data_IF_820716750515
#
_entry.id   IF_820716750515
#
_cell.length_a   1.000
_cell.length_b   1.000
_cell.length_c   1.000
_cell.angle_alpha   90.00
_cell.angle_beta   90.00
_cell.angle_gamma   90.00
#
_symmetry.space_group_name_H-M   'P 1'
#
loop_
_entity.id
_entity.type
_entity.pdbx_description
1 polymer ?
#
# COMPACT_ATOMS: atom_id res chain seq x y z
N UNK A 1 0.17 16.57 14.45
CA UNK A 1 -0.89 15.80 14.30
C UNK A 1 -0.24 15.48 12.66
N UNK A 2 -0.35 14.19 11.99
CA UNK A 2 0.49 13.10 11.18
C UNK A 2 0.08 14.56 9.88
N UNK A 3 1.36 14.79 9.02
CA UNK A 3 0.97 15.61 8.11
C UNK A 3 0.92 14.89 6.97
N UNK A 4 0.03 13.47 6.96
CA UNK A 4 -0.17 12.79 6.02
C UNK A 4 -1.64 12.60 5.99
N UNK A 5 -2.30 12.55 5.12
CA UNK A 5 -3.81 12.28 4.84
C UNK A 5 -3.75 11.10 4.15
N UNK A 6 -2.83 10.06 3.62
CA UNK A 6 -3.09 9.28 3.50
C UNK A 6 -2.71 8.42 4.20
N UNK A 7 -3.98 7.39 4.44
CA UNK A 7 -4.24 5.99 5.54
C UNK A 7 -4.80 6.61 6.90
N UNK A 8 -4.82 8.31 7.03
CA UNK A 8 -5.54 8.53 7.99
C UNK A 8 -6.84 9.39 8.33
N UNK A 9 -6.81 10.48 6.73
CA UNK A 9 -7.93 11.04 6.70
C UNK A 9 -8.74 9.73 5.66
N UNK A 10 -10.34 10.08 5.79
CA UNK A 10 -11.22 8.96 5.95
C UNK A 10 -11.21 9.47 3.73
N UNK A 11 -11.91 8.16 3.28
CA UNK A 11 -12.34 8.45 1.76
C UNK A 11 -11.65 7.49 0.57
N UNK A 12 -11.64 7.81 -0.35
CA UNK A 12 -10.86 6.67 -1.56
C UNK A 12 -9.50 7.68 -1.96
N UNK A 13 -8.47 6.44 -2.17
CA UNK A 13 -7.34 7.20 -3.32
C UNK A 13 -7.44 6.25 -4.25
N UNK A 14 -6.92 7.35 -5.46
CA UNK A 14 -7.00 6.37 -6.47
C UNK A 14 -5.58 6.71 -6.67
N UNK A 15 -5.16 4.99 -7.81
CA UNK A 15 -3.74 5.43 -8.18
C UNK A 15 -3.59 4.55 -9.39
N UNK A 16 -2.23 4.63 -9.84
CA UNK A 16 -2.16 3.76 -11.13
C UNK A 16 -0.14 4.00 -11.12
N UNK A 17 0.02 2.52 -12.18
CA UNK A 17 1.40 2.76 -11.89
C UNK A 17 1.70 1.54 -12.88
N UNK A 18 3.07 0.63 -12.58
CA UNK A 18 3.55 -0.05 -13.63
C UNK A 18 4.08 -1.16 -12.20
N UNK A 19 4.19 -2.60 -13.07
CA UNK A 19 4.71 -3.56 -11.95
C UNK A 19 5.67 -4.04 -13.17
N UNK A 20 6.41 -4.31 -12.16
CA UNK A 20 7.54 -5.10 -13.16
C UNK A 20 8.51 -6.21 -12.28
N UNK A 21 7.56 -7.64 -12.89
CA UNK A 21 8.18 -8.73 -12.60
C UNK A 21 9.61 -9.64 -12.81
N UNK A 22 10.75 -10.18 -12.09
CA UNK A 22 11.98 -10.39 -12.79
C UNK A 22 11.60 -11.40 -13.97
N UNK A 23 10.43 -12.27 -13.94
CA UNK A 23 10.23 -13.16 -14.33
C UNK A 23 9.75 -13.16 -16.25
N UNK A 24 9.68 -11.63 -16.49
CA UNK A 24 8.86 -10.98 -17.31
C UNK A 24 9.71 -9.74 -18.12
N UNK A 25 9.83 -9.52 -19.38
CA UNK A 25 10.55 -8.46 -19.65
C UNK A 25 9.52 -7.21 -19.94
N UNK A 26 8.21 -8.01 -19.71
CA UNK A 26 6.97 -6.64 -19.51
C UNK A 26 6.47 -5.68 -18.41
N UNK A 27 6.89 -4.19 -18.52
CA UNK A 27 6.03 -3.91 -17.67
C UNK A 27 4.29 -4.10 -17.67
N UNK A 28 3.76 -4.22 -16.30
CA UNK A 28 2.14 -4.66 -16.65
C UNK A 28 2.10 -3.05 -15.50
N UNK A 29 1.13 -2.43 -16.73
CA UNK A 29 0.44 -1.17 -16.01
C UNK A 29 -1.13 -2.46 -15.16
N UNK A 30 -0.80 -0.93 -13.98
CA UNK A 30 -1.73 -1.75 -13.10
C UNK A 30 -3.15 0.22 -12.41
N UNK A 31 -3.81 -0.56 -11.76
CA UNK A 31 -4.81 0.57 -11.57
C UNK A 31 -5.16 -0.29 -9.74
N UNK A 32 -5.01 1.53 -9.09
CA UNK A 32 -5.73 0.77 -7.34
C UNK A 32 -6.41 1.50 -6.97
N UNK A 33 -7.29 1.15 -6.06
CA UNK A 33 -8.07 1.80 -5.15
C UNK A 33 -7.85 1.82 -3.57
N UNK A 34 -7.40 2.43 -2.87
CA UNK A 34 -7.54 2.55 -1.43
C UNK A 34 -9.15 3.06 -0.84
N UNK A 35 -9.58 2.30 0.10
CA UNK A 35 -10.93 2.46 0.79
C UNK A 35 -10.53 2.88 2.16
N UNK A 36 -10.60 4.62 2.56
CA UNK A 36 -10.18 4.52 4.12
C UNK A 36 -11.22 4.72 4.88
N UNK A 37 -11.43 4.24 6.10
CA UNK A 37 -12.47 4.35 6.66
C UNK A 37 -12.53 5.19 7.78
N UNK A 38 -13.33 6.07 8.71
CA UNK A 38 -12.68 6.41 10.03
C UNK A 38 -11.87 5.69 10.87
N UNK A 39 -11.39 6.58 11.40
CA UNK A 39 -10.42 5.74 12.47
C UNK A 39 -11.55 5.27 13.63
N UNK A 40 -11.12 4.19 14.34
CA UNK A 40 -12.12 3.58 15.18
C UNK A 40 -12.04 3.77 16.48
N UNK A 41 -12.89 3.58 17.45
CA UNK A 41 -12.41 3.66 18.68
C UNK A 41 -11.34 3.63 19.93
N UNK A 42 -10.73 2.58 18.85
CA UNK A 42 -9.26 1.59 19.21
C UNK A 42 -8.40 2.70 18.84
N UNK A 43 -8.31 3.26 17.51
CA UNK A 43 -7.25 4.35 17.23
C UNK A 43 -6.80 3.19 15.77
N UNK A 44 -7.63 2.20 15.41
CA UNK A 44 -7.26 1.21 14.14
C UNK A 44 -8.10 1.73 13.15
N UNK A 45 -7.28 1.55 11.88
CA UNK A 45 -7.61 2.11 10.29
C UNK A 45 -7.67 0.97 9.78
N UNK A 46 -8.63 0.15 9.24
CA UNK A 46 -9.02 -0.88 8.45
C UNK A 46 -9.29 -0.65 7.32
N UNK A 47 -8.53 -0.77 6.00
CA UNK A 47 -8.15 -0.30 4.72
C UNK A 47 -8.80 -1.21 3.89
N UNK A 48 -9.68 -0.75 2.63
CA UNK A 48 -9.35 -2.18 1.55
C UNK A 48 -8.62 -1.37 0.67
N UNK A 49 -7.79 -2.53 0.15
CA UNK A 49 -7.22 -2.07 -1.48
C UNK A 49 -7.53 -2.68 -2.57
N UNK A 50 -7.84 -2.33 -3.22
CA UNK A 50 -8.17 -3.16 -4.87
C UNK A 50 -7.57 -2.65 -5.95
N UNK A 51 -6.82 -3.90 -6.51
CA UNK A 51 -5.74 -3.72 -7.50
C UNK A 51 -6.16 -4.55 -8.86
N UNK A 52 -6.26 -3.85 -9.58
CA UNK A 52 -6.36 -4.25 -10.92
C UNK A 52 -5.10 -4.14 -11.67
N UNK A 53 -4.50 -5.42 -12.32
CA UNK A 53 -3.50 -5.40 -13.21
C UNK A 53 -3.88 -5.70 -14.51
N UNK A 54 -3.82 -4.83 -15.82
CA UNK A 54 -3.97 -5.17 -17.13
C UNK A 54 -3.63 -6.40 -17.53
N UNK A 55 -4.28 -6.81 -18.30
CA UNK A 55 -3.85 -8.01 -18.99
C UNK A 55 -4.80 -9.63 -18.09
N UNK A 56 -5.04 -8.94 -16.52
CA UNK A 56 -5.36 -9.66 -15.76
C UNK A 56 -7.35 -9.68 -15.78
N UNK A 57 -8.18 -10.61 -15.75
CA UNK A 57 -9.37 -10.56 -15.12
C UNK A 57 -9.83 -10.44 -13.89
N UNK A 58 -8.54 -10.68 -13.29
CA UNK A 58 -9.07 -10.24 -11.45
C UNK A 58 -8.73 -9.64 -11.03
N UNK A 59 -9.44 -8.95 -10.16
CA UNK A 59 -9.74 -7.80 -9.16
C UNK A 59 -9.12 -8.66 -7.37
N UNK A 60 -7.54 -7.64 -7.63
CA UNK A 60 -7.00 -8.60 -6.58
C UNK A 60 -7.21 -7.80 -5.14
N UNK A 61 -7.88 -7.99 -3.75
CA UNK A 61 -7.99 -7.46 -2.60
C UNK A 61 -7.13 -7.79 -1.43
N UNK A 62 -6.75 -6.56 -1.26
CA UNK A 62 -5.76 -6.88 -0.21
C UNK A 62 -6.43 -5.63 1.31
N UNK A 63 -6.58 -6.45 2.65
CA UNK A 63 -7.35 -6.06 3.91
C UNK A 63 -6.31 -5.39 4.33
N UNK A 64 -6.09 -4.26 5.05
CA UNK A 64 -4.55 -3.69 5.60
C UNK A 64 -5.12 -3.29 6.84
N UNK A 65 -4.87 -3.32 7.73
CA UNK A 65 -5.21 -2.85 9.48
C UNK A 65 -3.77 -2.25 9.90
N UNK A 66 -4.11 -0.70 9.90
CA UNK A 66 -3.32 -0.02 10.65
C UNK A 66 -3.52 0.48 12.09
N UNK A 67 -2.57 0.33 13.41
CA UNK A 67 -2.96 0.25 14.67
C UNK A 67 -1.84 0.74 15.34
N UNK A 68 -1.80 0.74 16.73
CA UNK A 68 -0.67 1.46 17.46
C UNK A 68 0.49 2.86 16.54
N UNK A 69 -0.37 3.55 16.45
CA UNK A 69 0.10 5.09 15.54
C UNK A 69 0.50 5.81 16.57
N UNK A 70 2.02 5.60 16.01
CA UNK A 70 2.28 7.22 16.89
C UNK A 70 2.98 8.17 15.99
N UNK A 71 3.81 9.07 16.14
CA UNK A 71 4.53 9.92 15.13
C UNK A 71 5.55 9.38 14.74
N UNK A 72 6.03 8.61 14.51
CA UNK A 72 7.57 8.11 13.89
C UNK A 72 7.08 6.92 13.28
N UNK A 73 5.75 5.98 13.26
CA UNK A 73 5.28 4.18 12.73
C UNK A 73 3.76 4.02 13.32
N UNK A 74 3.89 2.92 13.18
CA UNK A 74 2.77 2.27 13.83
C UNK A 74 2.73 0.82 12.84
N UNK A 75 1.77 -0.22 13.16
CA UNK A 75 1.73 -1.45 13.07
C UNK A 75 0.71 -1.90 11.88
N UNK A 76 1.41 -2.77 11.59
CA UNK A 76 0.39 -2.91 10.09
C UNK A 76 0.12 -4.33 9.78
N UNK A 77 -1.23 -5.13 9.81
CA UNK A 77 -1.60 -6.45 9.36
C UNK A 77 -2.28 -6.15 8.18
N UNK A 78 -1.83 -7.03 6.88
CA UNK A 78 -2.25 -7.28 5.92
C UNK A 78 -2.96 -8.74 5.44
N UNK A 79 -4.06 -8.93 5.06
CA UNK A 79 -4.94 -9.83 4.64
C UNK A 79 -5.15 -10.08 2.89
N UNK A 80 -4.76 -11.39 2.42
CA UNK A 80 -4.99 -11.42 1.02
C UNK A 80 -5.27 -13.09 1.38
N UNK A 81 -6.27 -13.37 0.23
CA UNK A 81 -6.17 -14.81 -0.25
C UNK A 81 -4.86 -15.75 -0.43
N UNK A 82 -4.02 -15.00 -1.40
CA UNK A 82 -2.47 -15.84 -1.13
C UNK A 82 -1.79 -15.58 -0.50
N UNK A 83 -1.28 -14.65 0.72
CA UNK A 83 -0.72 -14.54 1.81
C UNK A 83 -1.37 -15.05 2.95
N UNK A 84 -2.29 -15.13 2.85
CA UNK A 84 -3.24 -15.17 4.73
C UNK A 84 -3.02 -13.76 5.11
N UNK A 85 -2.87 -14.02 6.33
CA UNK A 85 -2.12 -12.78 7.22
C UNK A 85 -0.87 -12.72 7.80
N UNK A 86 -0.91 -11.24 7.33
CA UNK A 86 0.76 -11.52 7.77
C UNK A 86 1.48 -9.84 8.54
N UNK A 87 1.90 -9.66 9.61
CA UNK A 87 1.57 -8.69 10.35
C UNK A 87 3.35 -7.84 9.99
N UNK A 88 3.39 -6.23 9.85
CA UNK A 88 4.53 -5.54 9.64
C UNK A 88 4.46 -4.40 10.16
N UNK A 89 5.29 -3.39 10.05
CA UNK A 89 6.15 -2.40 10.79
C UNK A 89 6.03 -0.95 9.42
N UNK A 90 5.25 0.07 10.16
CA UNK A 90 5.30 0.93 9.66
C UNK A 90 6.31 1.82 10.16
N UNK A 91 6.52 3.04 8.95
CA UNK A 91 7.29 4.20 9.78
C UNK A 91 6.47 5.71 8.67
N UNK A 92 6.46 6.66 9.66
CA UNK A 92 5.94 7.80 8.98
C UNK A 92 6.92 9.01 9.54
N UNK A 93 7.50 9.78 8.89
CA UNK A 93 8.21 10.77 8.69
C UNK A 93 7.18 12.22 8.00
N UNK A 94 8.32 13.44 7.87
CA UNK A 94 7.21 14.13 7.21
C UNK A 94 7.33 14.41 5.48
N UNK A 95 7.85 13.56 5.09
CA UNK A 95 8.15 13.67 3.66
C UNK A 95 7.25 11.93 2.98
N UNK A 96 7.98 10.94 4.19
CA UNK A 96 7.31 9.63 2.90
C UNK A 96 6.71 8.88 4.78
N UNK A 97 5.64 8.15 4.09
CA UNK A 97 4.72 7.16 4.72
C UNK A 97 5.12 5.46 4.63
N UNK A 98 5.43 4.36 5.03
CA UNK A 98 5.45 3.33 4.44
C UNK A 98 5.36 1.91 5.53
N UNK A 99 5.53 0.82 5.18
CA UNK A 99 5.92 -0.43 5.76
C UNK A 99 6.57 -1.33 5.05
N UNK A 100 7.00 -2.22 5.86
CA UNK A 100 7.59 -3.79 5.85
C UNK A 100 6.95 -4.73 5.89
N UNK A 101 7.08 -5.52 5.75
CA UNK A 101 6.50 -7.23 5.76
C UNK A 101 7.67 -8.21 5.69
N UNK A 102 8.10 -8.92 6.83
CA UNK A 102 9.09 -9.47 6.91
C UNK A 102 8.79 -11.53 7.30
N UNK A 103 8.34 -12.66 6.75
CA UNK A 103 7.87 -13.57 6.87
C UNK A 103 8.97 -14.56 6.56
N UNK A 104 10.31 -14.73 7.78
CA UNK A 104 11.08 -15.82 7.37
C UNK A 104 11.11 -17.11 7.15
N UNK A 105 9.68 -17.95 7.62
CA UNK A 105 9.54 -18.82 7.46
C UNK A 105 8.88 -19.50 5.77
N UNK A 106 8.52 -18.03 5.27
CA UNK A 106 7.81 -18.20 3.78
C UNK A 106 8.87 -17.85 3.29
N UNK A 107 10.21 -17.04 3.48
CA UNK A 107 10.99 -16.09 2.67
C UNK A 107 10.49 -15.39 2.16
N UNK A 108 9.31 -14.52 2.11
CA UNK A 108 8.91 -13.31 1.87
C UNK A 108 9.30 -12.02 2.37
N UNK A 109 9.36 -11.43 1.88
CA UNK A 109 10.05 -9.65 2.52
C UNK A 109 9.34 -9.14 1.76
N UNK A 110 9.16 -8.03 1.86
CA UNK A 110 8.74 -6.60 1.00
C UNK A 110 8.66 -5.48 1.43
N UNK A 111 8.66 -3.84 1.05
CA UNK A 111 8.08 -2.76 1.95
C UNK A 111 7.21 -2.03 0.35
N UNK A 112 6.41 -1.51 1.21
CA UNK A 112 5.89 -0.35 0.55
C UNK A 112 6.05 1.11 0.93
N UNK A 113 6.35 2.24 -0.05
CA UNK A 113 6.29 3.27 0.38
C UNK A 113 5.53 4.30 -0.98
N UNK A 114 5.31 5.74 0.00
CA UNK A 114 4.68 6.89 -0.16
C UNK A 114 5.08 8.11 -0.24
N UNK A 115 5.91 8.75 -0.90
CA UNK A 115 6.48 10.12 -0.79
C UNK A 115 5.45 11.10 -1.37
N UNK A 116 5.52 12.26 -0.23
CA UNK A 116 4.29 13.20 -0.84
C UNK A 116 4.37 13.64 -2.40
N UNK A 117 3.89 13.65 -3.12
CA UNK A 117 3.75 14.25 -4.71
C UNK A 117 4.05 16.15 -4.49
N UNK A 118 4.04 16.21 -5.81
CA UNK A 118 4.14 18.03 -5.58
C UNK A 118 2.70 18.32 -5.39
N UNK A 119 1.88 17.79 -5.86
CA UNK A 119 0.53 18.09 -5.60
C UNK A 119 -0.06 18.20 -4.61
N UNK A 120 -0.94 18.79 -3.25
CA UNK A 120 -1.34 18.37 -2.33
C UNK A 120 -2.89 17.02 -2.55
N UNK A 121 -2.31 16.36 -1.28
CA UNK A 121 -3.16 14.78 -1.30
C UNK A 121 -2.77 14.26 -2.88
N UNK A 122 -1.10 14.32 -3.21
CA UNK A 122 -0.71 13.03 -4.03
C UNK A 122 0.69 12.76 -3.41
N UNK A 123 0.73 11.20 -3.93
CA UNK A 123 1.91 10.40 -3.76
C UNK A 123 2.54 9.68 -5.27
N UNK A 124 3.82 9.34 -4.52
CA UNK A 124 4.85 8.59 -4.97
C UNK A 124 4.60 7.21 -4.32
N UNK A 125 4.38 6.24 -5.26
CA UNK A 125 4.44 5.06 -4.58
C UNK A 125 5.66 4.19 -5.39
N UNK A 126 6.02 3.47 -4.46
CA UNK A 126 7.50 2.58 -4.27
C UNK A 126 6.95 1.38 -4.00
N UNK A 127 6.99 0.39 -4.53
CA UNK A 127 7.31 -0.92 -3.38
C UNK A 127 8.46 -2.26 -4.31
N UNK A 128 8.90 -3.05 -3.31
CA UNK A 128 9.36 -3.75 -3.96
C UNK A 128 9.02 -5.40 -2.91
N UNK A 129 9.04 -6.25 -3.38
CA UNK A 129 8.45 -7.59 -2.66
C UNK A 129 9.25 -9.13 -3.44
N UNK A 130 9.95 -9.46 -2.63
CA UNK A 130 10.78 -10.97 -2.68
C UNK A 130 10.60 -11.88 -2.34
N UNK A 131 10.84 -13.36 -2.97
CA UNK A 131 10.15 -14.53 -2.45
C UNK A 131 11.33 -15.75 -2.85
N UNK A 132 11.78 -16.61 -1.45
CA UNK A 132 12.68 -17.49 -1.94
C UNK A 132 12.73 -17.85 -3.08
N UNK A 133 11.97 -18.01 -3.94
CA UNK A 133 12.23 -18.61 -5.35
C UNK A 133 13.16 -17.53 -6.87
N UNK A 134 13.61 -16.18 -6.10
CA UNK A 134 14.01 -14.91 -6.24
C UNK A 134 13.02 -14.73 -7.36
N UNK A 135 11.77 -14.35 -6.79
CA UNK A 135 10.81 -13.91 -7.74
C UNK A 135 10.52 -12.61 -7.11
N UNK A 136 11.26 -11.02 -7.72
CA UNK A 136 10.80 -9.91 -7.66
C UNK A 136 10.13 -9.21 -8.27
N UNK A 137 9.39 -8.37 -7.54
CA UNK A 137 8.61 -7.58 -7.70
C UNK A 137 8.74 -5.86 -7.47
N UNK A 138 8.44 -5.36 -8.23
CA UNK A 138 9.02 -3.74 -8.21
C UNK A 138 8.00 -3.33 -8.42
N UNK A 139 6.98 -2.43 -7.88
CA UNK A 139 5.92 -1.64 -8.26
C UNK A 139 6.37 -0.26 -8.21
N UNK A 140 6.21 0.85 -8.98
CA UNK A 140 6.17 1.85 -9.36
C UNK A 140 5.08 2.80 -9.61
N UNK A 141 4.68 3.99 -8.65
CA UNK A 141 3.13 4.63 -9.17
C UNK A 141 2.75 6.00 -8.59
N UNK A 142 1.87 6.17 -8.56
CA UNK A 142 1.05 6.92 -7.97
C UNK A 142 -0.07 7.09 -7.36
N UNK A 143 -0.76 7.65 -6.19
CA UNK A 143 -1.94 7.99 -5.74
C UNK A 143 -2.67 9.78 -5.51
N UNK A 144 -3.46 9.22 -5.42
CA UNK A 144 -4.48 10.61 -5.24
C UNK A 144 -5.70 10.67 -4.87
N UNK A 145 -6.16 10.97 -3.66
CA UNK A 145 -7.30 11.75 -3.32
C UNK A 145 -8.17 11.91 -4.70
N UNK A 146 -9.39 12.00 -5.03
CA UNK A 146 -10.30 12.50 -5.95
C UNK A 146 -11.06 13.43 -5.80
N UNK A 147 -11.25 14.33 -6.23
CA UNK A 147 -11.81 15.58 -5.88
C UNK A 147 -13.44 15.24 -5.48
N UNK A 148 -13.74 15.56 -4.27
CA UNK A 148 -15.21 15.23 -3.88
C UNK A 148 -16.17 15.92 -5.06
N UNK A 149 -16.82 14.89 -5.46
CA UNK A 149 -17.87 15.61 -6.64
C UNK A 149 -18.77 16.26 -5.22
N UNK A 150 -18.78 17.49 -5.59
CA UNK A 150 -19.77 18.91 -5.22
C UNK A 150 -21.20 18.30 -5.61
#
# INVERSE_FOLDING_TARGET
MTKHPFIFKSGSWLGEGKINLSMMDEELAFFTRWKVPEIDAKGRVASLQEIQISGLSDVMQNQFAFYDITRKGFRIELENQSLGKVVGKGMINERLIGWEFRLDHLGFEGFEFYEKGETPETYLMHAEYATNDDFRTVIHGKIWRPAEES
#
